data_IF_751235723587
#
_entry.id   IF_751235723587
#
_cell.length_a   1.000
_cell.length_b   1.000
_cell.length_c   1.000
_cell.angle_alpha   90.00
_cell.angle_beta   90.00
_cell.angle_gamma   90.00
#
_symmetry.space_group_name_H-M   'P 1'
#
loop_
_entity.id
_entity.type
_entity.pdbx_description
1 polymer ?
#
# COMPACT_ATOMS: atom_id res chain seq x y z
N UNK A 1 -16.97 -21.94 25.48
CA UNK A 1 -15.98 -20.49 24.80
C UNK A 1 -15.50 -19.75 25.86
N UNK A 2 -15.87 -19.70 27.13
CA UNK A 2 -14.92 -19.09 28.18
C UNK A 2 -13.80 -19.75 28.80
N UNK A 3 -13.53 -20.94 28.39
CA UNK A 3 -12.38 -21.38 29.29
C UNK A 3 -11.07 -21.01 28.42
N UNK A 4 -10.98 -20.60 26.85
CA UNK A 4 -9.86 -20.02 26.29
C UNK A 4 -9.88 -18.66 26.55
N UNK A 5 -10.86 -17.86 26.64
CA UNK A 5 -10.72 -16.29 27.36
C UNK A 5 -10.23 -16.13 28.90
N UNK A 6 -10.59 -16.85 29.40
CA UNK A 6 -10.08 -17.39 30.96
C UNK A 6 -8.38 -17.62 30.89
N UNK A 7 -7.92 -18.49 30.07
CA UNK A 7 -6.47 -18.64 29.87
C UNK A 7 -5.93 -17.96 29.44
N UNK A 8 -6.05 -16.78 28.17
CA UNK A 8 -5.85 -16.14 27.52
C UNK A 8 -5.73 -14.81 28.51
N UNK A 9 -7.08 -14.22 29.24
CA UNK A 9 -6.74 -13.37 30.06
C UNK A 9 -5.52 -14.01 31.13
N UNK A 10 -5.42 -15.37 31.51
CA UNK A 10 -4.89 -15.20 32.72
C UNK A 10 -3.24 -15.16 32.45
N UNK A 11 -3.03 -15.84 31.08
CA UNK A 11 -1.76 -15.64 30.70
C UNK A 11 -1.46 -14.23 30.43
N UNK A 12 -2.23 -13.31 29.68
CA UNK A 12 -1.66 -11.87 29.91
C UNK A 12 -1.49 -11.28 30.87
N UNK A 13 -2.20 -11.73 32.31
CA UNK A 13 -1.98 -11.24 33.48
C UNK A 13 -0.91 -11.69 33.73
N UNK A 14 -0.23 -12.72 33.80
CA UNK A 14 1.38 -13.75 33.93
C UNK A 14 2.34 -13.04 33.33
N UNK A 15 2.47 -12.89 31.62
CA UNK A 15 3.38 -12.34 31.39
C UNK A 15 3.63 -10.82 31.43
N UNK A 16 2.64 -9.88 31.47
CA UNK A 16 2.70 -8.74 31.46
C UNK A 16 2.82 -8.42 33.23
N UNK A 17 2.41 -8.52 34.04
CA UNK A 17 3.16 -8.26 35.43
C UNK A 17 4.01 -8.20 35.88
N UNK A 18 4.94 -9.70 36.03
CA UNK A 18 6.30 -9.76 35.90
C UNK A 18 7.18 -9.30 35.35
N UNK A 19 7.08 -9.06 33.85
CA UNK A 19 7.68 -8.30 32.77
C UNK A 19 7.70 -7.15 33.12
N UNK A 20 6.63 -6.11 33.17
CA UNK A 20 6.48 -4.94 33.73
C UNK A 20 6.97 -4.11 35.33
N UNK A 21 7.18 -5.07 35.74
CA UNK A 21 7.48 -5.32 37.32
C UNK A 21 8.91 -5.68 37.47
N UNK A 22 9.89 -6.09 36.19
CA UNK A 22 11.10 -6.27 36.58
C UNK A 22 11.95 -5.26 35.64
N UNK A 23 11.39 -4.68 34.18
CA UNK A 23 11.63 -3.37 33.74
C UNK A 23 11.57 -2.38 34.83
N UNK A 24 10.32 -2.35 35.74
CA UNK A 24 10.71 -1.08 36.97
C UNK A 24 11.92 -1.23 37.79
N UNK A 25 12.14 -2.27 37.87
CA UNK A 25 13.09 -2.90 39.10
C UNK A 25 14.30 -2.16 38.47
N UNK A 26 14.65 -2.73 37.04
CA UNK A 26 15.97 -2.34 36.33
C UNK A 26 16.30 -0.66 35.86
N UNK A 27 14.78 0.02 35.91
CA UNK A 27 14.78 1.19 35.42
C UNK A 27 15.67 1.99 36.60
N UNK A 28 15.09 1.50 37.92
CA UNK A 28 15.77 2.23 39.33
C UNK A 28 17.20 1.49 39.35
N UNK A 29 17.99 0.57 38.81
CA UNK A 29 18.90 0.02 39.09
C UNK A 29 20.12 0.90 37.91
N UNK A 30 19.43 0.80 37.15
CA UNK A 30 20.18 1.45 35.80
C UNK A 30 19.88 2.97 35.10
N UNK A 31 20.71 3.81 35.48
CA UNK A 31 20.40 5.54 34.95
C UNK A 31 20.27 5.39 33.53
N UNK A 32 21.11 4.30 32.75
CA UNK A 32 20.89 4.91 30.66
C UNK A 32 19.80 4.27 30.91
N UNK A 33 18.77 3.16 31.42
CA UNK A 33 17.83 2.84 31.21
C UNK A 33 16.56 3.43 32.02
N UNK A 34 16.78 4.36 32.78
CA UNK A 34 16.06 5.55 33.27
C UNK A 34 16.02 6.53 32.60
N UNK A 35 17.18 6.65 31.95
CA UNK A 35 16.96 7.80 30.55
C UNK A 35 16.26 7.45 29.28
N UNK A 36 16.13 6.50 29.06
CA UNK A 36 15.84 5.93 27.45
C UNK A 36 13.96 5.83 28.59
N UNK A 37 13.71 4.93 29.48
CA UNK A 37 12.41 4.63 29.74
C UNK A 37 11.49 6.66 30.11
N UNK A 38 12.31 7.48 31.04
CA UNK A 38 11.98 8.83 30.69
C UNK A 38 11.49 9.47 29.52
N UNK A 39 12.72 9.50 28.31
CA UNK A 39 12.58 9.91 27.55
C UNK A 39 11.67 9.35 26.45
N UNK A 40 11.33 8.19 26.25
CA UNK A 40 10.14 7.65 25.38
C UNK A 40 8.85 7.96 26.09
N UNK A 41 8.53 8.11 27.20
CA UNK A 41 7.25 8.92 27.78
C UNK A 41 7.57 10.15 27.99
N UNK A 42 8.29 10.80 27.74
CA UNK A 42 8.02 12.01 27.92
C UNK A 42 7.78 12.29 25.90
N UNK A 43 8.25 11.57 25.16
CA UNK A 43 7.79 11.34 24.06
C UNK A 43 6.54 11.24 23.49
N UNK A 44 5.93 10.17 24.38
CA UNK A 44 4.15 9.82 23.88
C UNK A 44 3.29 10.58 24.88
N UNK A 45 3.86 11.25 25.89
CA UNK A 45 3.09 12.34 26.30
C UNK A 45 2.99 13.32 25.17
N UNK A 46 4.17 14.03 24.84
CA UNK A 46 4.55 14.90 23.79
C UNK A 46 3.54 14.58 22.55
N UNK A 47 3.54 13.43 22.10
CA UNK A 47 2.83 13.22 20.85
C UNK A 47 1.38 13.34 21.34
N UNK A 48 0.66 12.34 22.48
CA UNK A 48 -0.58 12.03 23.01
C UNK A 48 -1.39 13.65 23.36
N UNK A 49 -0.27 14.41 23.76
CA UNK A 49 -1.14 15.91 24.20
C UNK A 49 -0.85 16.79 22.45
N UNK A 50 -0.09 16.39 21.69
CA UNK A 50 -0.18 17.41 20.30
C UNK A 50 -1.56 16.94 19.84
N UNK A 51 -1.94 15.38 19.54
CA UNK A 51 -2.89 15.01 18.95
C UNK A 51 -4.03 15.27 20.00
N UNK A 52 -4.42 15.09 20.74
CA UNK A 52 -5.39 15.70 21.67
C UNK A 52 -5.75 17.36 21.16
N UNK A 53 -4.27 18.10 21.60
CA UNK A 53 -4.48 19.47 21.09
C UNK A 53 -5.11 20.07 19.51
N UNK A 54 -4.71 18.81 18.80
CA UNK A 54 -5.08 18.94 17.49
C UNK A 54 -6.58 18.84 17.35
N UNK A 55 -7.25 17.44 17.47
CA UNK A 55 -8.00 17.27 17.46
C UNK A 55 -9.69 18.50 18.53
N UNK A 56 -8.98 18.87 19.43
CA UNK A 56 -9.58 19.94 19.75
C UNK A 56 -9.44 21.27 18.96
N UNK A 57 -9.10 21.72 18.36
CA UNK A 57 -9.06 22.79 17.58
C UNK A 57 -9.78 22.73 16.37
N UNK A 58 -9.60 21.53 15.47
CA UNK A 58 -10.27 20.88 14.12
C UNK A 58 -11.90 21.00 14.71
N UNK A 59 -12.12 20.77 15.57
CA UNK A 59 -13.65 20.62 16.53
C UNK A 59 -13.83 22.09 16.77
N UNK A 60 -13.14 23.22 17.46
CA UNK A 60 -13.84 24.73 17.65
C UNK A 60 -13.34 25.36 16.46
N UNK A 61 -12.69 25.28 15.08
CA UNK A 61 -12.21 25.77 14.55
C UNK A 61 -13.56 25.40 13.34
N UNK A 62 -14.59 24.58 13.52
CA UNK A 62 -15.29 24.07 12.29
C UNK A 62 -16.88 24.73 13.04
N UNK A 63 -16.92 24.83 14.55
CA UNK A 63 -17.56 25.46 14.95
C UNK A 63 -17.82 26.81 14.78
N UNK A 64 -16.54 27.39 14.91
CA UNK A 64 -16.43 28.84 15.04
C UNK A 64 -16.95 29.47 13.45
N UNK A 65 -16.33 28.43 11.97
CA UNK A 65 -16.62 29.11 10.86
C UNK A 65 -18.34 28.33 10.63
N UNK A 66 -18.69 27.43 11.58
CA UNK A 66 -20.61 27.11 11.20
C UNK A 66 -20.99 28.67 11.80
N UNK A 67 -20.74 29.12 12.93
CA UNK A 67 -21.19 30.40 13.54
C UNK A 67 -20.97 31.52 12.92
N UNK A 68 -20.00 31.78 12.23
CA UNK A 68 -19.94 32.91 10.92
C UNK A 68 -20.85 32.37 9.74
N UNK A 69 -20.51 31.42 9.35
CA UNK A 69 -21.56 30.94 8.28
C UNK A 69 -23.16 31.44 8.76
N UNK A 70 -23.37 30.87 9.73
CA UNK A 70 -24.75 31.01 10.13
C UNK A 70 -24.85 32.57 10.48
N UNK A 71 -24.19 33.28 11.02
CA UNK A 71 -24.36 34.94 11.12
C UNK A 71 -24.16 35.83 9.54
N UNK A 72 -23.36 35.33 8.83
CA UNK A 72 -23.50 35.59 7.49
C UNK A 72 -24.83 35.39 6.83
N UNK A 73 -25.11 34.24 6.86
CA UNK A 73 -26.63 32.95 6.41
C UNK A 73 -28.22 34.57 7.04
N UNK A 74 -27.79 34.94 8.30
CA UNK A 74 -28.80 36.18 8.31
C UNK A 74 -28.73 37.36 8.34
N UNK A 75 -27.55 37.57 7.22
CA UNK A 75 -27.27 39.14 6.69
C UNK A 75 -27.86 38.90 5.09
N UNK A 76 -28.28 37.67 4.20
CA UNK A 76 -28.81 37.29 3.30
C UNK A 76 -30.05 38.15 2.63
N UNK A 77 -30.50 39.09 2.56
CA UNK A 77 -31.69 39.40 1.98
C UNK A 77 -32.18 38.62 0.57
N UNK A 78 -33.84 38.21 1.03
CA UNK A 78 -33.85 36.79 -0.20
C UNK A 78 -34.72 37.68 -1.14
N UNK A 79 -34.51 39.01 -1.29
CA UNK A 79 -35.50 39.76 -2.80
C UNK A 79 -34.56 40.63 -3.24
N UNK A 80 -34.53 39.82 -4.87
CA UNK A 80 -33.31 40.49 -5.95
C UNK A 80 -33.68 42.81 -5.75
N UNK A 81 -33.45 43.06 -4.78
CA UNK A 81 -33.54 44.40 -4.88
C UNK A 81 -31.94 45.29 -5.03
N UNK A 82 -31.93 46.59 -5.42
CA UNK A 82 -30.99 47.50 -5.61
C UNK A 82 -30.38 47.48 -4.06
N UNK A 83 -28.71 47.28 -4.18
CA UNK A 83 -28.24 47.28 -3.28
C UNK A 83 -28.01 49.09 -2.00
N UNK A 84 -28.77 49.17 -1.16
CA UNK A 84 -28.44 50.35 -0.41
C UNK A 84 -26.63 50.26 0.33
N UNK A 85 -26.44 50.68 0.77
CA UNK A 85 -24.50 51.74 0.63
C UNK A 85 -24.57 50.40 2.19
N UNK A 86 -25.43 50.38 3.35
CA UNK A 86 -25.36 49.82 4.39
C UNK A 86 -25.60 48.44 4.32
N UNK A 87 -26.17 47.33 2.96
CA UNK A 87 -25.78 46.64 3.25
C UNK A 87 -24.64 46.09 2.41
N UNK A 88 -23.88 46.67 1.57
CA UNK A 88 -22.36 46.42 1.54
C UNK A 88 -21.20 46.69 2.25
N UNK A 89 -21.33 47.86 3.81
CA UNK A 89 -20.98 47.75 4.61
C UNK A 89 -20.93 46.72 5.18
N UNK A 90 -22.01 46.21 5.53
CA UNK A 90 -22.33 44.85 6.51
C UNK A 90 -21.59 43.50 5.91
N UNK A 91 -22.16 43.29 4.30
CA UNK A 91 -20.96 42.20 3.73
C UNK A 91 -19.46 42.51 3.67
N UNK A 92 -18.94 43.62 3.96
CA UNK A 92 -17.49 44.03 3.47
C UNK A 92 -17.10 43.43 5.15
N UNK A 93 -17.45 43.98 6.10
CA UNK A 93 -17.44 43.86 8.32
C UNK A 93 -18.00 42.14 8.01
N UNK A 94 -18.70 41.60 7.64
CA UNK A 94 -18.81 40.25 7.66
C UNK A 94 -17.68 39.53 7.06
N UNK A 95 -17.14 39.75 6.03
CA UNK A 95 -15.77 39.22 5.10
C UNK A 95 -14.79 39.70 5.70
N UNK A 96 -14.34 40.82 6.35
CA UNK A 96 -13.56 41.06 7.06
C UNK A 96 -13.44 40.10 8.48
N UNK A 97 -14.23 40.24 9.27
CA UNK A 97 -14.54 39.37 10.21
C UNK A 97 -14.30 37.18 9.93
N UNK A 98 -14.27 37.49 8.78
CA UNK A 98 -13.83 36.16 8.30
C UNK A 98 -12.95 36.20 8.14
N UNK A 99 -12.22 36.58 7.26
CA UNK A 99 -10.53 36.88 6.94
C UNK A 99 -9.92 37.25 8.20
N UNK A 100 -10.37 37.89 9.20
CA UNK A 100 -9.17 37.48 10.59
C UNK A 100 -9.68 35.99 11.13
N UNK A 101 -10.93 35.81 11.33
CA UNK A 101 -11.12 34.61 11.99
C UNK A 101 -10.29 33.44 11.36
N UNK A 102 -10.26 33.19 9.85
CA UNK A 102 -9.38 32.15 9.56
C UNK A 102 -8.08 32.43 8.96
N UNK A 103 -7.81 34.16 9.53
CA UNK A 103 -6.14 34.47 9.93
C UNK A 103 -5.59 34.22 11.45
N UNK A 104 -6.56 34.38 12.14
CA UNK A 104 -6.03 33.60 13.67
C UNK A 104 -6.08 32.36 13.48
N UNK A 105 -6.66 31.79 12.82
CA UNK A 105 -6.81 29.86 12.53
C UNK A 105 -5.45 29.48 12.12
N UNK A 106 -4.99 30.32 11.24
CA UNK A 106 -3.56 29.89 10.49
C UNK A 106 -2.45 30.44 11.28
N UNK A 107 -2.42 30.86 12.50
CA UNK A 107 -1.53 31.12 13.90
C UNK A 107 -0.84 29.76 14.09
N UNK A 108 0.61 29.29 13.33
CA UNK A 108 1.46 28.01 14.18
C UNK A 108 1.25 28.40 15.98
N UNK A 109 0.81 27.90 16.32
CA UNK A 109 0.48 27.92 18.24
C UNK A 109 1.69 26.94 18.56
N UNK A 110 2.81 27.21 19.47
CA UNK A 110 3.46 26.62 19.88
C UNK A 110 3.20 25.88 21.34
N UNK A 111 3.10 24.73 21.22
CA UNK A 111 2.40 24.19 22.84
C UNK A 111 3.66 23.84 23.48
N UNK A 112 3.70 24.66 24.69
CA UNK A 112 4.95 24.40 26.09
C UNK A 112 4.19 22.96 27.08
N UNK A 113 3.97 22.00 26.59
CA UNK A 113 3.62 20.79 27.15
C UNK A 113 4.53 20.50 28.51
N UNK A 114 4.34 20.23 29.45
CA UNK A 114 5.08 20.37 30.82
C UNK A 114 5.23 18.61 30.59
N UNK A 115 6.77 18.91 31.02
CA UNK A 115 7.41 17.12 31.08
C UNK A 115 6.22 16.48 32.41
N UNK A 116 6.40 15.28 32.48
CA UNK A 116 6.00 14.44 33.39
C UNK A 116 7.03 14.38 34.49
N UNK A 117 6.73 14.24 35.80
CA UNK A 117 7.44 14.24 36.95
C UNK A 117 8.06 12.26 36.36
N UNK A 118 9.19 12.31 37.17
CA UNK A 118 10.17 11.41 36.80
C UNK A 118 9.63 9.62 37.34
N UNK A 119 8.95 9.98 38.51
CA UNK A 119 8.22 8.40 38.91
C UNK A 119 7.41 7.76 37.68
N UNK A 120 6.10 8.72 37.56
CA UNK A 120 5.55 8.92 36.58
C UNK A 120 5.95 8.49 35.35
N UNK A 121 6.84 9.46 34.89
CA UNK A 121 7.71 9.16 33.33
C UNK A 121 8.35 7.55 32.96
N UNK A 122 8.94 7.41 34.22
CA UNK A 122 9.02 6.07 34.80
C UNK A 122 8.24 4.82 34.58
N UNK A 123 7.12 4.91 35.36
CA UNK A 123 5.97 3.67 35.17
C UNK A 123 5.24 3.62 34.07
N UNK A 124 5.10 4.78 33.34
CA UNK A 124 4.39 5.31 32.09
C UNK A 124 5.50 4.69 30.59
N UNK A 125 6.72 4.89 30.98
CA UNK A 125 7.63 4.09 30.16
C UNK A 125 7.95 2.50 30.26
N UNK A 126 8.21 1.94 31.42
CA UNK A 126 8.14 0.63 31.91
C UNK A 126 6.82 0.31 31.13
N UNK A 127 5.42 0.47 31.26
CA UNK A 127 4.48 -0.21 31.08
C UNK A 127 4.96 -0.85 29.35
N UNK A 128 4.83 0.80 28.76
CA UNK A 128 5.03 1.06 27.57
C UNK A 128 6.35 0.18 26.69
N UNK A 129 7.15 0.15 27.37
CA UNK A 129 8.01 -1.21 26.71
C UNK A 129 7.86 -2.29 26.98
N UNK A 130 7.37 -3.02 28.16
CA UNK A 130 7.13 -4.13 28.31
C UNK A 130 5.61 -4.32 27.09
N UNK A 131 4.61 -3.58 27.05
CA UNK A 131 3.90 -4.05 26.13
C UNK A 131 3.99 -3.93 24.35
N UNK A 132 4.93 -3.05 24.11
CA UNK A 132 5.58 -2.79 22.97
C UNK A 132 6.29 -4.06 22.57
N UNK A 133 7.13 -4.51 23.80
CA UNK A 133 7.87 -6.41 23.30
C UNK A 133 7.13 -6.98 23.12
N UNK A 134 5.76 -7.05 24.33
CA UNK A 134 4.84 -8.29 23.93
C UNK A 134 4.33 -8.06 22.47
N UNK A 135 3.31 -7.23 22.18
CA UNK A 135 3.20 -6.79 20.85
C UNK A 135 4.07 -7.38 19.65
N UNK A 136 5.29 -6.55 20.05
CA UNK A 136 6.51 -6.80 18.41
C UNK A 136 6.37 -8.49 18.51
N UNK A 137 6.94 -9.40 20.06
CA UNK A 137 7.13 -10.93 19.79
C UNK A 137 5.58 -11.17 19.14
N UNK A 138 4.20 -10.86 19.18
CA UNK A 138 3.21 -11.88 19.10
C UNK A 138 2.74 -11.01 17.23
N UNK A 139 2.89 -9.82 17.12
CA UNK A 139 2.61 -9.60 16.03
C UNK A 139 3.89 -9.73 14.85
N UNK A 140 5.03 -9.82 15.52
CA UNK A 140 6.32 -11.11 14.40
C UNK A 140 6.22 -12.10 14.22
N UNK A 141 5.64 -13.02 15.47
CA UNK A 141 5.12 -14.42 14.68
C UNK A 141 4.08 -14.68 13.95
N UNK A 142 3.06 -13.80 14.07
CA UNK A 142 2.05 -13.63 13.29
C UNK A 142 1.93 -13.24 11.77
N UNK A 143 3.12 -11.98 11.45
CA UNK A 143 3.79 -11.67 10.66
C UNK A 143 4.49 -13.14 9.82
N UNK A 144 5.56 -13.39 10.40
CA UNK A 144 6.44 -14.26 10.35
C UNK A 144 5.43 -15.89 9.64
N UNK A 145 4.72 -16.27 10.29
CA UNK A 145 3.97 -17.56 9.89
C UNK A 145 3.29 -17.05 8.99
N UNK A 146 2.36 -15.67 8.65
CA UNK A 146 2.02 -15.49 7.48
C UNK A 146 2.86 -15.54 6.22
N UNK A 147 4.27 -15.03 6.75
CA UNK A 147 5.16 -14.19 5.42
C UNK A 147 5.54 -16.09 4.72
N UNK A 148 5.98 -16.70 5.99
CA UNK A 148 6.35 -18.42 5.94
C UNK A 148 5.26 -19.34 5.18
N UNK A 149 3.93 -18.62 5.42
CA UNK A 149 3.12 -19.67 4.99
C UNK A 149 2.74 -19.25 3.93
N UNK A 150 2.49 -18.02 3.46
CA UNK A 150 2.51 -17.47 2.10
C UNK A 150 3.28 -18.43 1.05
N UNK A 151 4.63 -17.95 1.24
CA UNK A 151 5.23 -19.22 0.44
C UNK A 151 5.42 -20.26 0.34
N UNK A 152 4.37 -21.14 1.29
CA UNK A 152 4.37 -22.76 0.91
C UNK A 152 3.03 -22.50 0.16
N UNK A 153 2.09 -21.85 0.33
CA UNK A 153 1.26 -21.54 -0.74
C UNK A 153 1.23 -21.41 -2.19
N UNK A 154 2.11 -20.30 -2.59
CA UNK A 154 2.34 -19.99 -3.97
C UNK A 154 3.40 -21.16 -4.48
N UNK A 155 3.76 -21.83 -4.14
CA UNK A 155 4.64 -23.07 -4.89
C UNK A 155 3.71 -24.54 -5.05
N UNK A 156 2.28 -24.29 -4.15
CA UNK A 156 1.38 -24.75 -4.36
C UNK A 156 0.13 -24.34 -5.39
N UNK A 157 0.26 -23.26 -5.12
CA UNK A 157 -0.51 -22.48 -6.61
C UNK A 157 -0.08 -22.65 -8.01
N UNK A 158 1.75 -22.67 -8.00
CA UNK A 158 1.94 -22.74 -9.25
C UNK A 158 2.11 -24.47 -9.75
N UNK A 159 1.80 -25.29 -9.02
CA UNK A 159 2.15 -26.25 -9.04
C UNK A 159 0.46 -27.44 -9.91
N UNK A 160 -0.37 -26.46 -9.22
CA UNK A 160 -1.85 -26.52 -9.72
C UNK A 160 -2.14 -25.69 -11.06
N UNK A 161 -1.44 -24.69 -11.30
CA UNK A 161 -1.79 -24.03 -12.57
C UNK A 161 -0.84 -25.15 -13.76
N UNK A 162 0.20 -25.08 -13.04
CA UNK A 162 1.19 -26.06 -14.07
C UNK A 162 0.34 -27.38 -14.35
N UNK A 163 -0.33 -28.00 -13.72
CA UNK A 163 -1.24 -29.06 -13.80
C UNK A 163 -2.46 -28.90 -14.49
N UNK A 164 -3.01 -27.53 -14.59
CA UNK A 164 -4.33 -27.33 -15.18
C UNK A 164 -3.94 -26.82 -16.66
N UNK A 165 -2.72 -25.74 -16.81
CA UNK A 165 -1.98 -25.57 -18.10
C UNK A 165 -1.70 -27.35 -19.14
N UNK A 166 -1.25 -28.03 -18.48
CA UNK A 166 -0.84 -29.55 -18.95
C UNK A 166 -1.99 -29.96 -19.35
N UNK A 167 -3.19 -30.50 -18.33
CA UNK A 167 -4.31 -31.18 -18.96
C UNK A 167 -5.27 -30.13 -19.98
N UNK A 168 -4.95 -29.01 -20.07
CA UNK A 168 -5.82 -28.07 -21.32
C UNK A 168 -4.91 -27.96 -22.43
N UNK A 169 -3.77 -28.19 -22.14
CA UNK A 169 -2.89 -29.19 -24.05
C UNK A 169 -3.02 -30.30 -24.33
N UNK A 170 -3.38 -31.33 -23.31
CA UNK A 170 -3.73 -32.71 -23.66
C UNK A 170 -4.75 -32.80 -24.13
N UNK A 171 -6.22 -31.74 -23.63
CA UNK A 171 -7.38 -31.69 -23.85
C UNK A 171 -7.01 -31.63 -26.10
N UNK A 172 -6.41 -30.08 -25.75
CA UNK A 172 -6.38 -29.06 -26.94
C UNK A 172 -5.46 -30.45 -28.39
N UNK A 173 -4.64 -30.89 -27.74
CA UNK A 173 -4.22 -32.34 -28.53
C UNK A 173 -4.89 -33.11 -28.82
N UNK A 174 -5.77 -33.73 -28.25
CA UNK A 174 -7.06 -34.49 -28.36
C UNK A 174 -7.80 -34.47 -29.14
N UNK A 175 -8.44 -33.11 -29.06
CA UNK A 175 -9.59 -32.54 -29.93
C UNK A 175 -8.77 -32.07 -31.43
N UNK A 176 -7.66 -31.76 -31.43
CA UNK A 176 -6.76 -31.80 -33.09
C UNK A 176 -6.31 -33.17 -33.27
N UNK A 177 -6.43 -34.15 -32.52
CA UNK A 177 -6.03 -35.59 -33.38
C UNK A 177 -7.43 -35.92 -33.82
N UNK A 178 -8.68 -36.12 -33.13
CA UNK A 178 -10.04 -36.19 -33.41
C UNK A 178 -10.05 -35.51 -34.77
N UNK A 179 -10.24 -34.14 -34.92
CA UNK A 179 -10.10 -33.50 -36.42
C UNK A 179 -9.55 -33.97 -37.37
N UNK A 180 -8.23 -34.42 -36.98
CA UNK A 180 -7.40 -34.92 -38.27
C UNK A 180 -7.84 -36.21 -38.80
N UNK A 181 -8.18 -37.22 -37.62
CA UNK A 181 -8.61 -38.33 -38.11
C UNK A 181 -10.22 -38.15 -38.85
N UNK A 182 -10.75 -37.52 -38.37
CA UNK A 182 -12.65 -37.33 -39.44
C UNK A 182 -12.23 -36.83 -40.91
N UNK A 183 -10.93 -35.38 -40.68
CA UNK A 183 -10.76 -35.29 -42.61
C UNK A 183 -9.90 -36.85 -43.41
N UNK A 184 -9.37 -37.76 -42.58
CA UNK A 184 -9.25 -39.40 -43.09
C UNK A 184 -10.25 -39.68 -43.69
N UNK A 185 -10.90 -39.95 -42.30
CA UNK A 185 -12.17 -40.56 -43.03
C UNK A 185 -13.11 -40.06 -43.88
N UNK A 186 -13.72 -38.64 -43.66
CA UNK A 186 -13.66 -38.45 -44.61
C UNK A 186 -13.11 -38.14 -46.26
N UNK A 187 -12.21 -38.55 -46.49
CA UNK A 187 -11.29 -38.80 -47.75
C UNK A 187 -11.45 -39.73 -48.10
N UNK A 188 -11.41 -41.02 -46.99
CA UNK A 188 -11.75 -42.47 -47.45
C UNK A 188 -13.35 -42.78 -48.16
N UNK A 189 -14.42 -41.75 -47.78
CA UNK A 189 -15.34 -42.35 -47.84
C UNK A 189 -15.93 -41.30 -49.19
N UNK A 190 -14.91 -40.16 -49.86
CA UNK A 190 -15.27 -39.82 -50.99
C UNK A 190 -14.51 -40.44 -51.76
N UNK A 191 -13.43 -41.40 -51.70
CA UNK A 191 -12.21 -42.14 -52.48
C UNK A 191 -13.35 -43.79 -52.48
N UNK A 192 -14.48 -44.23 -51.76
CA UNK A 192 -15.11 -45.17 -51.66
C UNK A 192 -16.74 -45.09 -52.17
N UNK A 193 -17.02 -43.91 -53.22
CA UNK A 193 -18.38 -43.91 -53.39
C UNK A 193 -19.28 -42.81 -52.51
N UNK A 194 -19.41 -42.79 -51.64
CA UNK A 194 -20.07 -42.36 -50.72
C UNK A 194 -20.57 -40.95 -50.72
N UNK A 195 -21.90 -41.20 -50.66
CA UNK A 195 -22.38 -39.70 -51.19
C UNK A 195 -22.57 -38.05 -50.27
N UNK A 196 -22.43 -37.05 -50.97
CA UNK A 196 -21.90 -35.70 -50.82
C UNK A 196 -23.11 -35.46 -49.48
N UNK A 197 -22.77 -35.40 -48.40
CA UNK A 197 -23.51 -35.31 -47.29
C UNK A 197 -22.34 -34.61 -46.27
N UNK A 198 -22.29 -33.14 -46.17
CA UNK A 198 -21.58 -32.27 -45.41
C UNK A 198 -21.84 -32.50 -43.78
N UNK A 199 -22.06 -33.91 -42.99
CA UNK A 199 -22.44 -33.70 -42.00
C UNK A 199 -20.59 -33.98 -41.06
N UNK A 200 -20.62 -33.06 -40.63
CA UNK A 200 -19.24 -33.27 -39.66
C UNK A 200 -19.58 -34.47 -38.29
N UNK A 201 -18.64 -34.95 -38.27
CA UNK A 201 -19.53 -36.35 -37.20
C UNK A 201 -18.56 -36.20 -35.69
N UNK A 202 -17.92 -35.20 -35.92
CA UNK A 202 -17.62 -34.28 -34.22
C UNK A 202 -18.48 -32.92 -33.75
N UNK A 203 -19.12 -32.81 -32.53
CA UNK A 203 -19.28 -31.27 -32.21
C UNK A 203 -18.92 -30.64 -32.38
N UNK A 204 -19.14 -29.55 -32.54
CA UNK A 204 -18.90 -28.01 -32.63
C UNK A 204 -17.97 -27.54 -31.92
N UNK A 205 -17.55 -28.16 -30.56
CA UNK A 205 -16.80 -27.26 -29.71
C UNK A 205 -15.49 -28.05 -30.12
N UNK A 206 -15.58 -29.01 -30.69
CA UNK A 206 -13.96 -29.62 -30.95
C UNK A 206 -13.59 -29.31 -32.48
N UNK A 207 -13.94 -28.63 -33.21
CA UNK A 207 -14.08 -27.68 -34.65
C UNK A 207 -13.43 -26.45 -34.70
N UNK A 208 -14.63 -25.64 -33.69
CA UNK A 208 -13.86 -24.32 -33.13
C UNK A 208 -13.17 -24.16 -32.35
N UNK A 209 -11.66 -24.96 -32.69
CA UNK A 209 -10.47 -24.36 -32.14
C UNK A 209 -10.73 -22.51 -32.32
N UNK A 210 -11.18 -21.97 -31.57
CA UNK A 210 -11.06 -20.76 -31.46
C UNK A 210 -9.58 -19.91 -31.23
N UNK A 211 -9.16 -19.60 -31.84
CA UNK A 211 -7.51 -19.25 -31.47
C UNK A 211 -7.51 -18.28 -30.25
N UNK A 212 -7.52 -18.55 -29.26
CA UNK A 212 -7.55 -17.97 -27.62
C UNK A 212 -5.91 -17.10 -28.14
N UNK A 213 -6.56 -15.77 -28.74
CA UNK A 213 -5.68 -14.57 -28.06
C UNK A 213 -5.33 -14.55 -26.61
N UNK A 214 -4.74 -14.81 -26.10
CA UNK A 214 -3.80 -14.82 -25.03
C UNK A 214 -3.02 -13.17 -24.66
N UNK A 215 -4.54 -12.12 -24.88
CA UNK A 215 -4.00 -11.32 -23.85
C UNK A 215 -3.96 -11.77 -22.18
N UNK A 216 -3.05 -11.29 -21.92
CA UNK A 216 -3.19 -11.52 -20.38
C UNK A 216 -4.18 -10.73 -19.44
N UNK A 217 -5.23 -10.60 -19.24
CA UNK A 217 -5.87 -10.06 -18.27
C UNK A 217 -5.35 -10.03 -17.49
N UNK A 218 -4.37 -9.27 -16.61
CA UNK A 218 -4.18 -9.10 -15.32
C UNK A 218 -5.41 -8.14 -14.80
N UNK A 219 -5.54 -9.37 -13.70
CA UNK A 219 -6.90 -9.60 -13.00
C UNK A 219 -6.82 -8.01 -11.90
N UNK A 220 -7.91 -7.31 -12.68
CA UNK A 220 -7.93 -6.33 -11.39
C UNK A 220 -8.26 -6.50 -10.30
N UNK A 221 -7.35 -6.72 -8.95
CA UNK A 221 -7.38 -7.40 -8.09
C UNK A 221 -6.97 -6.70 -7.15
N UNK A 222 -7.94 -6.06 -6.42
CA UNK A 222 -7.96 -5.02 -6.00
C UNK A 222 -6.68 -3.98 -5.03
N UNK A 223 -5.55 -4.57 -5.05
CA UNK A 223 -4.66 -3.50 -5.30
C UNK A 223 -4.42 -2.18 -6.36
N UNK A 224 -4.98 -2.72 -7.34
CA UNK A 224 -5.35 -1.14 -8.34
C UNK A 224 -6.32 -0.32 -8.38
N UNK A 225 -7.60 -0.88 -7.17
CA UNK A 225 -8.39 -0.09 -6.87
C UNK A 225 -8.01 0.85 -5.61
N UNK A 226 -6.97 -0.07 -4.85
CA UNK A 226 -6.22 0.37 -3.71
C UNK A 226 -5.42 1.62 -3.86
N UNK A 227 -4.37 1.60 -5.05
CA UNK A 227 -3.26 2.63 -5.49
C UNK A 227 -4.46 4.02 -6.48
N UNK A 228 -5.69 3.65 -6.79
CA UNK A 228 -6.50 4.74 -7.16
C UNK A 228 -6.67 5.25 -6.32
N UNK A 229 -7.27 4.92 -4.61
CA UNK A 229 -7.51 5.64 -3.40
C UNK A 229 -6.24 6.71 -2.66
N UNK A 230 -5.34 6.36 -3.20
CA UNK A 230 -4.07 7.07 -2.51
C UNK A 230 -3.43 7.65 -3.96
N UNK A 231 -4.01 9.32 -3.80
CA UNK A 231 -3.37 10.31 -4.14
C UNK A 231 -2.01 10.72 -4.16
N UNK A 232 -1.28 9.26 -4.62
CA UNK A 232 0.91 9.48 -4.69
C UNK A 232 1.04 10.87 -5.73
N UNK A 233 1.45 11.31 -5.62
CA UNK A 233 1.66 12.89 -5.93
C UNK A 233 1.71 12.64 -7.81
N UNK A 234 0.83 13.12 -8.52
CA UNK A 234 1.32 13.19 -10.13
C UNK A 234 2.93 13.93 -10.51
N UNK A 235 3.76 13.41 -10.41
CA UNK A 235 4.94 14.06 -10.81
C UNK A 235 6.04 12.85 -11.63
N UNK A 236 6.15 13.66 -12.97
CA UNK A 236 7.19 12.96 -14.22
C UNK A 236 6.53 11.39 -14.86
N UNK A 237 5.86 11.91 -15.79
CA UNK A 237 6.00 11.45 -17.40
C UNK A 237 7.39 10.58 -17.08
N UNK A 238 7.40 8.98 -17.68
CA UNK A 238 7.94 8.24 -18.44
C UNK A 238 7.70 7.98 -19.97
N UNK A 239 7.81 9.19 -21.04
CA UNK A 239 7.10 8.54 -22.31
C UNK A 239 8.04 7.45 -23.17
N UNK A 240 7.05 6.67 -23.32
CA UNK A 240 7.98 5.58 -23.98
C UNK A 240 7.72 6.33 -25.41
N UNK A 241 8.71 6.37 -26.20
CA UNK A 241 9.39 5.82 -27.70
C UNK A 241 10.31 5.07 -28.55
N UNK A 242 9.71 4.39 -29.30
CA UNK A 242 10.00 3.14 -29.59
C UNK A 242 10.21 3.36 -31.17
N UNK A 243 11.14 3.18 -31.89
CA UNK A 243 11.96 2.75 -33.28
C UNK A 243 13.01 2.68 -33.20
N UNK A 244 12.84 0.97 -33.61
CA UNK A 244 13.10 0.40 -34.32
C UNK A 244 14.58 0.36 -35.09
N UNK A 245 14.87 -0.68 -35.21
CA UNK A 245 15.37 -1.28 -36.44
C UNK A 245 17.07 -1.36 -37.08
N UNK A 246 17.68 -2.90 -36.97
CA UNK A 246 18.60 -2.95 -37.45
C UNK A 246 20.16 -2.70 -37.01
N UNK A 247 20.78 -3.97 -37.47
CA UNK A 247 21.36 -4.81 -37.56
C UNK A 247 23.20 -5.19 -37.73
N UNK A 248 23.85 -6.29 -37.95
CA UNK A 248 25.07 -6.48 -37.68
C UNK A 248 26.29 -6.04 -36.54
N UNK A 249 26.47 -7.18 -35.57
CA UNK A 249 27.70 -7.37 -35.27
C UNK A 249 28.47 -8.22 -36.65
N UNK A 250 29.97 -8.22 -36.72
CA UNK A 250 31.09 -8.83 -35.92
C UNK A 250 32.43 -8.33 -36.43
N UNK A 251 32.93 -8.65 -35.69
CA UNK A 251 35.25 -9.47 -35.35
C UNK A 251 35.60 -8.32 -35.31
N UNK A 252 36.76 -8.90 -34.07
CA UNK A 252 38.08 -8.02 -33.90
C UNK A 252 39.10 -7.36 -35.01
N UNK A 253 39.80 -6.83 -34.71
CA UNK A 253 41.39 -6.92 -34.55
C UNK A 253 41.89 -5.63 -34.17
N UNK A 254 42.66 -5.73 -33.04
CA UNK A 254 44.30 -4.97 -32.38
C UNK A 254 45.13 -5.66 -34.09
N UNK A 255 45.82 -4.48 -34.58
CA UNK A 255 46.87 -3.93 -33.58
C UNK A 255 47.45 -2.48 -34.68
N UNK A 256 48.18 -1.84 -33.50
CA UNK A 256 49.44 -1.30 -34.16
C UNK A 256 49.76 0.25 -33.27
N UNK A 257 50.71 0.35 -32.12
CA UNK A 257 51.53 1.79 -31.88
C UNK A 257 52.22 1.54 -33.45
N UNK A 258 53.72 2.17 -33.37
CA UNK A 258 54.18 3.46 -32.29
C UNK A 258 54.39 4.62 -32.86
N UNK A 259 54.78 6.13 -31.40
CA UNK A 259 55.85 6.07 -31.31
C UNK A 259 56.18 7.10 -30.74
N UNK A 260 57.21 7.52 -29.89
CA UNK A 260 58.13 8.46 -29.26
C UNK A 260 57.07 8.99 -28.28
N UNK A 261 57.80 10.67 -27.10
CA UNK A 261 59.17 10.04 -26.66
C UNK A 261 59.10 10.66 -25.22
N UNK A 262 59.70 10.80 -24.02
CA UNK A 262 60.81 11.02 -23.42
C UNK A 262 60.80 10.12 -22.18
N UNK A 263 62.42 10.17 -21.66
CA UNK A 263 62.99 10.28 -20.80
C UNK A 263 62.39 10.33 -19.00
N UNK A 264 62.82 9.23 -18.08
CA UNK A 264 64.31 9.36 -17.32
C UNK A 264 63.65 10.36 -15.95
N UNK A 265 63.78 9.93 -14.79
CA UNK A 265 64.99 9.11 -13.94
C UNK A 265 64.54 9.21 -12.61
N UNK A 266 64.07 7.87 -11.64
CA UNK A 266 65.57 6.60 -11.74
C UNK A 266 65.66 8.15 -9.89
N UNK A 267 66.14 7.36 -8.79
CA UNK A 267 65.99 6.09 -8.08
C UNK A 267 66.04 6.28 -6.83
N UNK A 268 65.54 5.33 -6.21
CA UNK A 268 66.25 4.80 -4.57
C UNK A 268 64.98 4.64 -3.74
#
# INVERSE_FOLDING_TARGET
MSLTLKLSSLAIRTLSKPIANQIKAQAREHERFRKVCVSMAQALHRFDMRLRLGNIRDTSAVRKQAQAEAEAKKHIPTAPTVKTEAATKAEEEAQAKAKAAAEEAAKPHHYRIRPLSESKAIESGANFISESFLFLVAGGLIVFESWRSRRKESTRREGVEDRLAELEQSEKTAREALVALEKELLSLKMKHGGSKGTHHILPREVWEVVPEVEEPEAPATWWTRMASLIPFGKGSTIANSSTESQQTQPTAEKPSAPVQVVASSGKS
#
